data_IF_018783511473
#
_entry.id   IF_018783511473
#
_cell.length_a   1.000
_cell.length_b   1.000
_cell.length_c   1.000
_cell.angle_alpha   90.00
_cell.angle_beta   90.00
_cell.angle_gamma   90.00
#
_symmetry.space_group_name_H-M   'P 1'
#
loop_
_entity.id
_entity.type
_entity.pdbx_description
1 polymer ?
#
# COMPACT_ATOMS: atom_id res chain seq x y z
N UNK A 1 -5.84 5.25 -4.71
CA UNK A 1 -6.73 4.71 -4.31
C UNK A 1 -7.03 3.64 -4.74
N UNK A 2 -6.48 3.35 -6.54
CA UNK A 2 -6.41 2.16 -7.33
C UNK A 2 -6.66 0.91 -7.35
N UNK A 3 -4.63 1.50 -6.50
CA UNK A 3 -4.10 0.12 -5.91
C UNK A 3 -4.27 -0.53 -5.24
N UNK A 4 -4.97 0.42 -3.78
CA UNK A 4 -5.46 -0.15 -2.48
C UNK A 4 -6.85 -1.31 -3.27
N UNK A 5 -7.57 -0.40 -3.91
CA UNK A 5 -8.88 -1.36 -4.32
C UNK A 5 -8.35 -2.80 -4.86
N UNK A 6 -6.85 -2.53 -5.87
CA UNK A 6 -6.81 -4.26 -6.21
C UNK A 6 -6.68 -4.92 -4.91
N UNK A 7 -6.19 -4.43 -3.78
CA UNK A 7 -6.21 -5.50 -2.82
C UNK A 7 -7.34 -5.49 -1.98
N UNK A 8 -8.85 -5.49 -2.58
CA UNK A 8 -9.90 -5.60 -1.74
C UNK A 8 -10.53 -4.94 -0.87
N UNK A 9 -9.56 -2.90 -1.16
CA UNK A 9 -10.14 -1.97 -0.31
C UNK A 9 -11.46 -1.62 -0.73
N UNK A 10 -12.66 -1.25 -0.28
CA UNK A 10 -13.91 -0.04 -0.91
C UNK A 10 -13.25 1.24 -0.36
N UNK A 11 -12.58 2.03 -1.26
CA UNK A 11 -12.44 3.35 -1.09
C UNK A 11 -13.06 4.03 -2.70
N UNK A 12 -13.76 5.03 -2.32
CA UNK A 12 -14.12 5.75 -3.54
C UNK A 12 -13.83 7.12 -2.81
N UNK A 13 -13.10 7.76 -4.53
CA UNK A 13 -13.34 9.16 -4.63
C UNK A 13 -14.24 10.32 -4.86
N UNK A 14 -14.24 11.09 -4.58
CA UNK A 14 -15.03 12.01 -4.81
C UNK A 14 -14.87 13.79 -4.65
N UNK A 15 -14.13 14.05 -5.50
CA UNK A 15 -13.95 15.32 -5.76
C UNK A 15 -12.24 15.28 -5.24
N UNK A 16 -12.37 15.98 -3.73
CA UNK A 16 -11.19 15.91 -3.20
C UNK A 16 -11.67 14.95 -1.43
N UNK A 17 -12.50 14.48 -1.28
CA UNK A 17 -12.92 13.81 -0.60
C UNK A 17 -13.01 12.41 -0.74
N UNK A 18 -12.17 11.62 -0.06
CA UNK A 18 -12.51 9.85 0.11
C UNK A 18 -13.60 9.44 1.20
N UNK A 19 -14.73 8.48 0.43
CA UNK A 19 -15.71 7.50 1.15
C UNK A 19 -14.77 6.48 1.33
N UNK A 20 -14.36 5.93 2.50
CA UNK A 20 -14.22 4.50 2.84
C UNK A 20 -15.30 3.71 3.72
N UNK A 21 -15.01 2.55 3.47
CA UNK A 21 -16.09 1.58 3.89
C UNK A 21 -14.87 0.35 4.13
N UNK A 22 -15.01 0.37 5.50
CA UNK A 22 -14.16 -1.08 6.07
C UNK A 22 -14.82 -2.54 5.34
N UNK A 23 -13.60 -2.90 5.23
CA UNK A 23 -13.50 -4.28 4.80
C UNK A 23 -13.17 -5.13 5.63
N UNK A 24 -13.08 -6.75 5.81
CA UNK A 24 -13.27 -7.15 7.15
C UNK A 24 -11.20 -7.50 6.54
N UNK A 25 -10.75 -7.52 5.56
CA UNK A 25 -9.41 -7.87 5.06
C UNK A 25 -9.38 -7.50 3.73
N UNK A 26 -7.94 -7.11 3.63
CA UNK A 26 -7.14 -6.66 2.64
C UNK A 26 -6.79 -8.41 2.36
N UNK A 27 -6.41 -8.32 0.86
CA UNK A 27 -5.82 -9.71 -0.20
C UNK A 27 -4.64 -8.93 -0.87
N UNK A 28 -3.68 -10.21 -0.68
CA UNK A 28 -2.38 -9.05 -1.34
C UNK A 28 -2.08 -9.88 -2.95
N UNK A 29 -1.45 -8.80 -3.65
CA UNK A 29 -2.25 -8.51 -5.20
C UNK A 29 -0.62 -7.63 -5.45
N UNK A 30 -0.59 -7.39 -6.71
CA UNK A 30 0.70 -7.42 -7.79
C UNK A 30 0.20 -5.80 -7.86
N UNK A 31 0.72 -4.69 -7.20
CA UNK A 31 0.49 -3.46 -7.08
C UNK A 31 1.59 -2.40 -7.13
N UNK A 32 1.05 -1.30 -7.70
CA UNK A 32 2.28 -0.48 -8.26
C UNK A 32 2.44 0.91 -7.72
N UNK A 33 3.62 1.46 -7.04
CA UNK A 33 3.85 2.52 -5.96
C UNK A 33 3.60 4.11 -7.01
N UNK A 34 2.16 4.47 -6.49
CA UNK A 34 2.37 5.22 -7.87
C UNK A 34 3.04 6.96 -7.37
N UNK A 35 3.72 7.11 -5.96
CA UNK A 35 3.82 8.15 -5.45
C UNK A 35 4.71 7.84 -4.43
N UNK A 36 5.70 8.69 -3.92
CA UNK A 36 6.32 8.65 -2.56
C UNK A 36 5.27 8.02 -1.12
N UNK A 37 4.13 8.71 -1.16
CA UNK A 37 3.77 8.53 -0.13
C UNK A 37 2.64 7.49 0.29
N UNK A 38 1.85 7.30 -1.29
CA UNK A 38 0.94 6.20 -1.91
C UNK A 38 1.78 4.89 -1.86
N UNK A 39 3.06 4.77 -2.53
CA UNK A 39 3.62 3.75 -2.46
C UNK A 39 4.13 2.65 -1.11
N UNK A 40 4.06 4.00 -0.42
CA UNK A 40 4.28 4.08 1.13
C UNK A 40 2.76 3.37 2.05
N UNK A 41 1.86 3.90 2.18
CA UNK A 41 0.74 3.29 2.38
C UNK A 41 0.46 2.22 1.72
N UNK A 42 0.97 1.85 0.48
CA UNK A 42 0.76 0.20 -0.39
C UNK A 42 1.80 -1.26 0.54
N UNK A 43 2.76 -0.46 0.92
CA UNK A 43 3.52 -1.54 2.15
C UNK A 43 2.77 -1.68 3.06
N UNK A 44 2.08 -0.91 3.83
CA UNK A 44 1.52 -0.85 4.86
C UNK A 44 0.72 -1.74 4.74
N UNK A 45 -0.24 -1.12 4.03
CA UNK A 45 -1.33 -2.41 3.47
C UNK A 45 -1.01 -4.13 2.82
N UNK A 46 0.30 -4.10 2.53
CA UNK A 46 0.46 -5.38 2.69
C UNK A 46 0.74 -6.17 3.71
N UNK A 47 1.50 -5.61 4.82
CA UNK A 47 1.67 -5.95 5.73
C UNK A 47 0.48 -6.19 6.60
N UNK A 48 -0.84 -5.58 6.28
CA UNK A 48 -1.97 -5.98 7.03
C UNK A 48 -2.88 -6.99 5.91
N UNK A 49 -2.38 -7.22 4.61
CA UNK A 49 -3.40 -7.96 3.68
C UNK A 49 -2.87 -9.64 4.45
N UNK A 50 -4.17 -10.31 3.89
CA UNK A 50 -3.80 -11.65 3.61
C UNK A 50 -3.14 -12.25 2.08
N UNK A 51 -1.82 -13.31 2.56
CA UNK A 51 -1.17 -13.36 1.65
C UNK A 51 -0.09 -12.79 1.00
N UNK A 52 0.66 -12.44 -0.38
CA UNK A 52 1.68 -12.24 -0.39
C UNK A 52 1.07 -10.79 -1.54
N UNK A 53 1.78 -9.59 -1.19
CA UNK A 53 1.59 -8.41 -2.03
C UNK A 53 3.01 -8.24 -2.45
N UNK A 54 2.39 -7.58 -3.85
CA UNK A 54 4.24 -7.47 -4.48
C UNK A 54 4.11 -6.01 -5.54
N UNK A 55 4.91 -4.80 -4.96
CA UNK A 55 4.89 -3.69 -5.30
C UNK A 55 6.19 -3.31 -5.85
N UNK A 56 5.57 -3.07 -7.11
CA UNK A 56 6.63 -2.15 -8.44
C UNK A 56 6.45 -0.61 -8.10
N UNK A 57 7.50 -0.27 -8.93
CA UNK A 57 7.74 0.99 -9.04
C UNK A 57 8.59 1.51 -7.60
N UNK A 58 9.17 1.16 -6.57
CA UNK A 58 9.71 0.86 -5.78
C UNK A 58 10.71 2.37 -5.45
N UNK A 59 11.46 2.76 -6.50
CA UNK A 59 11.71 4.21 -6.58
C UNK A 59 11.01 5.26 -6.24
N UNK A 60 9.60 5.34 -6.18
CA UNK A 60 8.84 6.64 -5.79
C UNK A 60 9.04 6.55 -4.11
N UNK A 61 8.74 5.74 -3.55
CA UNK A 61 9.04 5.14 -1.89
C UNK A 61 10.73 5.53 -1.41
N UNK A 62 11.42 4.58 -2.44
CA UNK A 62 13.02 5.81 -2.21
C UNK A 62 13.48 6.83 -1.89
N UNK A 63 12.82 7.55 -2.56
CA UNK A 63 13.13 9.08 -2.68
C UNK A 63 12.50 10.06 -1.71
N UNK A 64 12.31 9.13 -0.39
CA UNK A 64 12.06 9.75 0.67
C UNK A 64 11.68 8.84 1.75
N UNK A 65 11.75 7.61 1.68
CA UNK A 65 12.10 6.43 2.69
C UNK A 65 13.31 5.57 2.60
N UNK A 66 14.62 6.26 3.54
CA UNK A 66 15.68 5.53 3.29
C UNK A 66 15.66 4.27 3.72
N UNK A 67 16.11 3.02 3.45
CA UNK A 67 16.53 1.48 3.81
C UNK A 67 15.26 1.27 3.98
N UNK A 68 13.87 1.33 3.74
CA UNK A 68 12.41 1.19 4.44
C UNK A 68 12.12 -0.19 5.04
N UNK A 69 12.17 -0.96 4.22
CA UNK A 69 12.49 -2.59 3.85
C UNK A 69 13.37 -2.69 5.21
N UNK A 70 14.65 -2.55 4.81
CA UNK A 70 15.32 -3.04 6.35
C UNK A 70 15.13 -2.13 7.59
N UNK A 71 14.26 -1.22 7.85
CA UNK A 71 14.02 -0.89 9.09
C UNK A 71 12.27 -1.68 9.49
N UNK A 72 11.62 -2.37 8.21
CA UNK A 72 10.62 -2.76 8.75
C UNK A 72 11.26 -4.43 8.88
N UNK A 73 11.95 -5.16 8.29
CA UNK A 73 12.73 -6.15 8.84
C UNK A 73 12.66 -6.26 9.75
N UNK A 74 13.66 -5.51 10.61
CA UNK A 74 14.23 -5.10 11.91
C UNK A 74 12.96 -4.85 13.02
N UNK A 75 11.88 -4.78 12.59
CA UNK A 75 10.77 -4.74 13.35
C UNK A 75 9.92 -6.17 13.51
N UNK A 76 10.32 -7.34 12.57
CA UNK A 76 9.48 -8.57 12.44
C UNK A 76 8.09 -8.34 11.11
N UNK A 77 8.74 -7.23 10.59
CA UNK A 77 7.55 -7.61 9.32
C UNK A 77 8.34 -8.42 8.27
#
# INVERSE_FOLDING_TARGET
VNELNRMGSDVQTEGRHAIINGVSKLTGAPVKAPDLRGGAALVLAGLAAEGVTEISDIYHIDRGYHNFEHKLRALGA
#
